data_IF_959662520882
#
_entry.id   IF_959662520882
#
_cell.length_a   1.000
_cell.length_b   1.000
_cell.length_c   1.000
_cell.angle_alpha   90.00
_cell.angle_beta   90.00
_cell.angle_gamma   90.00
#
_symmetry.space_group_name_H-M   'P 1'
#
loop_
_entity.id
_entity.type
_entity.pdbx_description
1 polymer ?
#
# COMPACT_ATOMS: atom_id res chain seq x y z
N UNK A 1 15.30 17.69 -15.69
CA UNK A 1 15.28 16.06 -15.82
C UNK A 1 14.69 15.74 -14.64
N UNK A 2 13.52 15.71 -14.01
CA UNK A 2 12.72 15.36 -12.75
C UNK A 2 12.70 14.00 -13.34
N UNK A 3 13.27 12.89 -12.60
CA UNK A 3 12.87 11.50 -12.93
C UNK A 3 11.98 10.72 -11.81
N UNK A 4 10.44 11.15 -12.58
CA UNK A 4 9.74 10.28 -11.95
C UNK A 4 9.79 9.13 -11.76
N UNK A 5 10.36 8.38 -10.74
CA UNK A 5 10.88 7.24 -9.97
C UNK A 5 9.18 7.09 -9.66
N UNK A 6 8.74 6.36 -11.10
CA UNK A 6 7.29 5.17 -10.52
C UNK A 6 7.77 4.23 -9.97
N UNK A 7 7.80 4.31 -8.55
CA UNK A 7 8.51 3.32 -7.70
C UNK A 7 7.30 2.61 -7.03
N UNK A 8 6.91 1.72 -8.21
CA UNK A 8 5.88 0.32 -8.02
C UNK A 8 6.48 -0.59 -7.14
N UNK A 9 5.58 -0.59 -5.90
CA UNK A 9 6.59 -1.64 -4.73
C UNK A 9 6.62 -3.03 -5.73
N UNK A 10 8.38 -3.18 -5.14
CA UNK A 10 8.91 -4.27 -5.58
C UNK A 10 8.41 -5.53 -4.72
N UNK A 11 7.56 -6.47 -5.50
CA UNK A 11 6.90 -7.86 -4.94
C UNK A 11 8.26 -8.70 -5.01
N UNK A 12 8.72 -9.12 -3.93
CA UNK A 12 9.81 -10.23 -3.95
C UNK A 12 9.21 -11.30 -2.51
N UNK A 13 9.69 -12.50 -3.03
CA UNK A 13 9.52 -13.97 -2.21
C UNK A 13 10.52 -13.26 -0.69
N UNK A 14 10.17 -13.44 0.54
CA UNK A 14 10.52 -13.40 1.40
C UNK A 14 11.52 -14.84 1.74
N UNK A 15 12.68 -14.28 1.72
CA UNK A 15 13.86 -15.07 2.30
C UNK A 15 14.41 -15.65 3.52
N UNK A 16 13.52 -15.00 4.44
CA UNK A 16 13.50 -15.21 5.69
C UNK A 16 12.10 -14.86 6.66
N UNK A 17 11.76 -15.16 8.00
CA UNK A 17 10.45 -14.99 8.44
C UNK A 17 10.55 -13.50 8.88
N UNK A 18 9.41 -13.17 9.56
CA UNK A 18 9.41 -12.25 9.78
C UNK A 18 8.05 -11.20 10.03
N UNK A 19 7.89 -10.49 11.01
CA UNK A 19 6.91 -8.91 11.17
C UNK A 19 6.33 -8.42 10.29
N UNK A 20 4.76 -8.42 9.46
CA UNK A 20 4.18 -7.69 8.90
C UNK A 20 3.97 -6.31 9.78
N UNK A 21 4.43 -5.16 9.22
CA UNK A 21 4.07 -3.79 9.81
C UNK A 21 2.88 -3.66 9.76
N UNK A 22 2.06 -3.70 8.78
CA UNK A 22 0.69 -3.70 8.59
C UNK A 22 -0.29 -4.38 9.43
N UNK A 23 -0.46 -5.60 9.10
CA UNK A 23 -1.35 -6.55 9.71
C UNK A 23 -0.66 -6.97 11.78
N UNK A 24 0.58 -6.80 11.69
CA UNK A 24 1.07 -7.48 12.74
C UNK A 24 1.45 -8.88 13.03
N UNK A 25 1.01 -9.65 11.57
CA UNK A 25 0.55 -11.17 11.63
C UNK A 25 2.47 -11.22 11.35
N UNK A 26 3.43 -12.25 10.97
CA UNK A 26 4.24 -13.07 10.53
C UNK A 26 4.20 -13.74 9.17
N UNK A 27 4.93 -12.99 8.55
CA UNK A 27 5.09 -13.32 7.06
C UNK A 27 6.32 -14.98 7.35
N UNK A 28 6.05 -15.87 6.53
CA UNK A 28 7.28 -16.54 6.36
C UNK A 28 8.08 -16.66 5.05
N UNK A 29 9.19 -17.90 5.39
CA UNK A 29 10.04 -17.58 4.02
C UNK A 29 8.94 -18.52 3.16
N UNK A 30 9.57 -17.87 1.27
CA UNK A 30 7.99 -18.42 0.41
C UNK A 30 7.16 -17.03 0.06
N UNK A 31 7.01 -16.43 1.64
CA UNK A 31 5.58 -15.30 1.22
C UNK A 31 6.01 -14.22 0.51
N UNK A 32 4.75 -13.59 -0.01
CA UNK A 32 4.72 -12.72 -1.37
C UNK A 32 5.18 -11.51 -0.32
N UNK A 33 6.33 -10.54 -0.14
CA UNK A 33 6.14 -9.44 0.24
C UNK A 33 6.87 -8.36 -0.20
N UNK A 34 6.26 -6.90 0.02
CA UNK A 34 6.83 -6.18 -0.41
C UNK A 34 6.94 -4.48 0.64
N UNK A 35 8.35 -4.34 -0.01
CA UNK A 35 8.69 -3.20 0.79
C UNK A 35 8.26 -1.68 -0.45
N UNK A 36 7.74 -0.77 -0.18
CA UNK A 36 7.62 0.30 -1.29
C UNK A 36 9.23 1.10 -1.34
N UNK A 37 9.99 1.51 -0.05
CA UNK A 37 11.05 1.99 -0.26
C UNK A 37 11.99 1.20 0.71
N UNK A 38 13.39 1.32 0.77
CA UNK A 38 14.42 0.70 1.64
C UNK A 38 14.45 1.47 2.84
N UNK A 39 13.71 2.54 3.51
CA UNK A 39 13.63 3.03 4.66
C UNK A 39 12.29 2.73 5.03
N UNK A 40 11.22 2.34 4.44
CA UNK A 40 9.89 1.16 5.27
C UNK A 40 10.24 -0.08 5.45
N UNK A 41 9.24 -0.78 6.11
CA UNK A 41 9.53 -2.16 7.30
C UNK A 41 9.04 -3.07 5.72
N UNK A 42 9.45 -4.08 5.85
CA UNK A 42 8.49 -5.12 5.15
C UNK A 42 7.33 -5.49 5.37
N UNK A 43 6.58 -5.68 4.72
CA UNK A 43 4.93 -5.77 4.77
C UNK A 43 4.26 -6.81 3.54
N UNK A 44 3.45 -7.99 3.97
CA UNK A 44 2.54 -8.46 3.23
C UNK A 44 2.48 -8.05 1.67
N UNK A 45 2.61 -8.72 0.67
CA UNK A 45 2.36 -8.13 -0.97
C UNK A 45 0.31 -7.99 -0.53
N UNK A 46 0.07 -8.64 -0.16
CA UNK A 46 -1.51 -8.49 -0.05
C UNK A 46 -2.15 -7.73 0.94
N UNK A 47 -1.29 -7.32 2.04
CA UNK A 47 -1.43 -6.15 3.05
C UNK A 47 -2.34 -5.03 2.37
N UNK A 48 -3.30 -4.47 3.02
CA UNK A 48 -3.75 -3.30 2.24
C UNK A 48 -2.34 -1.98 3.07
N UNK A 49 -1.97 -1.73 1.78
CA UNK A 49 -1.03 -0.10 2.15
C UNK A 49 -2.02 0.52 2.97
N UNK A 50 -1.73 0.94 4.37
CA UNK A 50 -1.81 1.90 5.66
C UNK A 50 -3.45 3.02 4.87
N UNK A 51 -4.16 2.58 5.97
CA UNK A 51 -5.62 3.18 5.43
C UNK A 51 -5.53 4.76 4.72
N UNK A 52 -4.61 5.68 4.15
CA UNK A 52 -4.46 6.47 4.04
C UNK A 52 -3.90 6.29 2.52
N UNK A 53 -3.83 4.96 1.68
CA UNK A 53 -3.84 5.04 0.33
C UNK A 53 -4.75 4.96 -0.60
N UNK A 54 -5.51 6.62 -0.28
CA UNK A 54 -6.95 6.38 -1.16
C UNK A 54 -6.33 5.87 -2.19
N UNK A 55 -6.73 5.61 -3.35
CA UNK A 55 -6.70 5.59 -5.05
C UNK A 55 -7.13 7.07 -5.48
N UNK A 56 -6.28 7.61 -6.22
CA UNK A 56 -7.34 8.85 -6.90
C UNK A 56 -8.46 8.73 -7.52
N UNK A 57 -8.91 7.72 -7.96
CA UNK A 57 -10.27 7.48 -8.33
C UNK A 57 -11.43 7.32 -7.11
N UNK A 58 -10.61 7.12 -5.39
CA UNK A 58 -11.80 7.08 -4.50
C UNK A 58 -11.72 8.43 -3.89
N UNK A 59 -11.25 9.87 -4.01
CA UNK A 59 -11.13 10.93 -3.29
C UNK A 59 -11.93 12.31 -4.64
N UNK A 60 -12.71 12.51 -3.79
CA UNK A 60 -14.05 13.53 -4.81
C UNK A 60 -12.48 14.63 -5.40
N UNK A 61 -12.34 15.08 -6.77
CA UNK A 61 -11.67 16.23 -6.83
C UNK A 61 -12.09 17.44 -6.70
N UNK A 62 -13.39 17.67 -5.84
CA UNK A 62 -14.55 18.93 -5.62
C UNK A 62 -14.49 19.33 -4.36
N UNK A 63 -14.33 17.80 -3.49
CA UNK A 63 -14.54 18.55 -1.66
C UNK A 63 -13.46 17.74 -1.39
N UNK A 64 -12.52 16.82 -2.01
CA UNK A 64 -11.94 15.85 -1.47
C UNK A 64 -11.68 15.43 -0.07
N UNK A 65 -13.32 14.65 -0.67
CA UNK A 65 -13.73 14.09 0.61
C UNK A 65 -13.35 12.23 -0.39
N UNK A 66 -13.22 10.83 0.83
CA UNK A 66 -13.05 9.53 0.19
C UNK A 66 -14.71 9.49 -0.04
N UNK A 67 -14.72 8.93 -1.58
CA UNK A 67 -16.58 8.35 -1.88
C UNK A 67 -16.68 7.33 -0.87
N UNK A 68 -17.47 7.06 -0.23
CA UNK A 68 -17.75 6.17 0.72
C UNK A 68 -18.42 5.37 0.22
N UNK A 69 -18.18 3.79 -0.65
CA UNK A 69 -18.91 3.39 -0.93
C UNK A 69 -19.95 3.34 -1.99
N UNK A 70 -20.63 4.41 -2.10
CA UNK A 70 -21.59 4.46 -2.17
C UNK A 70 -21.82 5.32 -3.69
N UNK A 71 -20.61 5.91 -4.22
CA UNK A 71 -20.47 6.60 -5.67
C UNK A 71 -20.97 8.00 -5.88
N UNK A 72 -21.41 8.55 -4.76
CA UNK A 72 -21.80 9.46 -4.63
C UNK A 72 -21.00 10.41 -3.96
N UNK A 73 -20.50 11.91 -3.59
CA UNK A 73 -19.94 12.47 -3.34
C UNK A 73 -20.93 13.73 -3.18
N UNK A 74 -21.64 14.34 -1.79
CA UNK A 74 -22.48 14.85 -1.09
C UNK A 74 -22.76 16.51 -2.10
N UNK A 75 -21.43 16.60 -2.61
CA UNK A 75 -20.97 18.27 -3.23
C UNK A 75 -21.76 18.68 -3.65
#
# INVERSE_FOLDING_TARGET
>A
MSTTSNEHPIIVTARFSGACADCGGHFQVGDPITRPNHFEMWRHAACPRTKFDFDPGDVCPVCFTVRATSGACSC
#
